data_IF_726685635114
#
_entry.id   IF_726685635114
#
_cell.length_a   1.000
_cell.length_b   1.000
_cell.length_c   1.000
_cell.angle_alpha   90.00
_cell.angle_beta   90.00
_cell.angle_gamma   90.00
#
_symmetry.space_group_name_H-M   'P 1'
#
loop_
_entity.id
_entity.type
_entity.pdbx_description
1 polymer ?
#
# COMPACT_ATOMS: atom_id res chain seq x y z
N UNK A 1 6.43 16.23 13.95
CA UNK A 1 5.70 14.71 13.19
C UNK A 1 6.94 14.20 13.02
N UNK A 2 7.10 12.65 13.32
CA UNK A 2 7.60 11.51 13.38
C UNK A 2 6.72 11.33 11.61
N UNK A 3 7.55 11.07 10.73
CA UNK A 3 7.18 10.07 9.95
C UNK A 3 7.17 8.78 9.83
N UNK A 4 6.28 8.47 9.99
CA UNK A 4 6.81 6.56 9.95
C UNK A 4 7.45 6.18 8.86
N UNK A 5 8.00 5.98 8.83
CA UNK A 5 9.22 5.81 6.80
C UNK A 5 8.71 4.03 7.47
N UNK A 6 7.79 3.61 6.49
CA UNK A 6 7.40 1.75 6.28
C UNK A 6 8.40 1.81 4.59
N UNK A 7 9.01 0.78 4.61
CA UNK A 7 9.70 0.36 3.84
C UNK A 7 9.57 -0.12 2.64
N UNK A 8 10.14 -0.06 1.83
CA UNK A 8 9.45 0.06 0.17
C UNK A 8 9.12 -1.75 0.38
N UNK A 9 9.87 -2.58 1.34
CA UNK A 9 9.47 -3.95 0.89
C UNK A 9 8.14 -4.41 1.57
N UNK A 10 7.89 -3.67 2.79
CA UNK A 10 6.19 -3.38 3.45
C UNK A 10 5.50 -2.45 2.51
N UNK A 11 5.86 -2.13 1.77
CA UNK A 11 5.06 -0.96 0.68
C UNK A 11 4.93 -2.04 -0.33
N UNK A 12 4.99 -2.77 -0.53
CA UNK A 12 5.04 -4.10 -1.99
C UNK A 12 4.61 -4.91 -1.42
N UNK A 13 4.58 -6.00 -0.44
CA UNK A 13 3.93 -7.00 0.28
C UNK A 13 2.34 -6.30 0.55
N UNK A 14 2.13 -5.10 1.17
CA UNK A 14 1.19 -4.90 1.55
C UNK A 14 -0.01 -4.75 0.27
N UNK A 15 0.56 -4.25 -0.63
CA UNK A 15 -0.06 -3.97 -2.14
C UNK A 15 -0.25 -5.41 -2.98
N UNK A 16 0.65 -6.21 -2.77
CA UNK A 16 0.58 -7.82 -3.06
C UNK A 16 -0.61 -8.16 -2.27
N UNK A 17 -0.44 -8.08 -1.30
CA UNK A 17 -1.42 -8.77 -0.29
C UNK A 17 -2.99 -8.35 -0.30
N UNK A 18 -3.64 -6.83 -1.08
CA UNK A 18 -4.45 -6.52 -1.22
C UNK A 18 -4.91 -6.88 -3.05
N UNK A 19 -3.94 -7.24 -3.63
CA UNK A 19 -4.42 -7.79 -5.11
C UNK A 19 -5.01 -9.23 -4.98
N UNK A 20 -4.19 -10.16 -3.86
CA UNK A 20 -4.83 -11.68 -3.89
C UNK A 20 -5.80 -11.60 -2.69
N UNK A 21 -5.98 -10.40 -1.67
CA UNK A 21 -7.38 -10.92 -1.21
C UNK A 21 -8.34 -9.93 -2.04
N UNK A 22 -8.01 -8.89 -2.74
CA UNK A 22 -9.16 -8.15 -3.68
C UNK A 22 -10.05 -6.77 -2.98
N UNK A 23 -9.32 -6.65 -1.53
CA UNK A 23 -9.39 -6.16 -0.60
C UNK A 23 -8.45 -5.23 -0.17
N UNK A 24 -8.30 -3.91 -0.21
CA UNK A 24 -7.44 -2.60 0.45
C UNK A 24 -7.80 -2.06 1.62
N UNK A 25 -9.06 -2.26 2.14
CA UNK A 25 -9.40 -1.98 3.66
C UNK A 25 -9.08 -3.30 4.47
N UNK A 26 -9.60 -4.41 4.37
CA UNK A 26 -8.89 -5.52 4.75
C UNK A 26 -7.73 -6.01 5.18
N UNK A 27 -7.23 -5.71 4.02
CA UNK A 27 -5.29 -5.33 4.38
C UNK A 27 -4.92 -4.13 4.86
N UNK A 28 -5.47 -3.39 4.95
CA UNK A 28 -4.87 -2.36 5.89
C UNK A 28 -5.44 -2.12 7.01
N UNK A 29 -6.44 -2.55 7.18
CA UNK A 29 -7.04 -3.00 8.81
C UNK A 29 -6.01 -3.73 9.14
N UNK A 30 -5.68 -5.23 9.00
CA UNK A 30 -4.52 -6.22 8.98
C UNK A 30 -3.32 -5.64 9.03
N UNK A 31 -3.03 -4.98 8.69
CA UNK A 31 -1.54 -4.43 8.62
C UNK A 31 -1.42 -3.25 9.61
N UNK A 32 -2.32 -2.80 10.16
CA UNK A 32 -2.45 -1.28 11.10
C UNK A 32 -2.07 0.07 10.39
N UNK A 33 -2.35 -0.08 9.17
CA UNK A 33 -2.28 1.50 7.99
C UNK A 33 -3.60 1.61 7.97
N UNK A 34 -3.83 3.26 6.95
CA UNK A 34 -4.57 3.31 6.75
C UNK A 34 -4.41 3.02 5.11
N UNK A 35 -6.15 2.90 5.14
CA UNK A 35 -6.75 1.89 3.76
C UNK A 35 -6.14 3.05 2.22
N UNK A 36 -6.82 4.67 2.70
CA UNK A 36 -6.25 5.28 1.60
C UNK A 36 -4.70 5.90 1.22
N UNK A 37 -4.03 5.07 2.65
CA UNK A 37 -1.97 5.10 1.86
C UNK A 37 -2.15 4.15 1.30
N UNK A 38 -2.81 2.61 1.27
CA UNK A 38 -2.31 1.69 0.75
C UNK A 38 -2.91 1.67 -0.60
N UNK A 39 -4.32 2.36 -1.25
CA UNK A 39 -4.87 2.60 -2.00
C UNK A 39 -3.62 3.63 -2.84
N UNK A 40 -2.83 4.66 -2.34
CA UNK A 40 -2.06 5.41 -2.89
C UNK A 40 -0.51 5.06 -3.41
N UNK A 41 -0.20 3.90 -2.55
CA UNK A 41 0.57 3.35 -2.86
C UNK A 41 0.50 1.90 -4.62
N UNK A 42 -0.87 1.39 -3.96
CA UNK A 42 -0.75 0.71 -5.44
C UNK A 42 -1.78 1.54 -6.70
N UNK A 43 -1.65 3.30 -6.54
CA UNK A 43 -1.57 3.66 -7.56
C UNK A 43 -0.43 3.94 -8.23
N UNK A 44 0.42 4.44 -7.23
CA UNK A 44 1.62 4.98 -7.62
C UNK A 44 2.57 3.47 -7.92
N UNK A 45 2.42 2.62 -7.93
CA UNK A 45 2.71 1.43 -8.45
C UNK A 45 2.36 0.73 -9.89
N UNK A 46 0.64 1.10 -10.16
CA UNK A 46 0.41 1.21 -11.17
C UNK A 46 0.84 2.13 -12.12
N UNK A 47 1.43 3.38 -11.49
CA UNK A 47 1.84 4.11 -12.70
C UNK A 47 3.25 4.05 -13.05
N UNK A 48 3.66 3.24 -13.88
CA UNK A 48 5.15 3.14 -14.31
C UNK A 48 5.47 4.68 -14.35
N UNK A 49 6.59 5.30 -14.10
CA UNK A 49 6.92 6.52 -14.45
C UNK A 49 6.67 6.92 -15.88
N UNK A 50 5.93 7.85 -15.80
CA UNK A 50 5.65 8.02 -17.81
C UNK A 50 5.83 9.58 -18.14
N UNK A 51 7.09 9.95 -18.13
CA UNK A 51 7.42 10.72 -19.16
C UNK A 51 9.00 10.94 -18.70
#
# INVERSE_FOLDING_TARGET
MERRIFDASFKRMAIDLSYAMGSVKEVAEELGIDPARLSKWRQKESSPSGN
#
